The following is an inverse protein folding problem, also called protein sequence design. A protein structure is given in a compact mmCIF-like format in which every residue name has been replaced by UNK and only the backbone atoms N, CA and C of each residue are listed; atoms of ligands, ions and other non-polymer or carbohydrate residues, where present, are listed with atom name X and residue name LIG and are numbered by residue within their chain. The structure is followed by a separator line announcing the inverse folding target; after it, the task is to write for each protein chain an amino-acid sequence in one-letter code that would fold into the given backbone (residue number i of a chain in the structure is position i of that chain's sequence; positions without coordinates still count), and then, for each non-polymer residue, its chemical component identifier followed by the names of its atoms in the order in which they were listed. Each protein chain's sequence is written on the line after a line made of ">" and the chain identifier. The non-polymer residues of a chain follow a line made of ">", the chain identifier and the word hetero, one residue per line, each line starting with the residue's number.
data_IF_331451999872
#
_entry.id   IF_331451999872
#
_cell.length_a   1.000
_cell.length_b   1.000
_cell.length_c   1.000
_cell.angle_alpha   90.00
_cell.angle_beta   90.00
_cell.angle_gamma   90.00
#
_symmetry.space_group_name_H-M   'P 1'
#
loop_
_entity.id
_entity.type
_entity.pdbx_description
1 polymer ?
#
# COMPACT_ATOMS: atom_id res chain seq x y z
N UNK A 1 26.72 7.77 22.33
CA UNK A 1 26.30 7.59 21.00
C UNK A 1 24.99 8.39 20.61
N UNK A 2 24.72 9.50 19.73
CA UNK A 2 23.54 9.74 19.84
C UNK A 2 22.31 9.08 18.69
N UNK A 3 21.34 8.50 19.64
CA UNK A 3 20.59 7.98 19.00
C UNK A 3 19.99 8.64 18.01
N UNK A 4 20.58 8.43 16.97
CA UNK A 4 20.02 9.16 15.51
C UNK A 4 18.45 8.44 15.71
N UNK A 5 17.51 8.75 15.00
CA UNK A 5 16.46 8.31 15.17
C UNK A 5 16.20 7.99 13.40
N UNK A 6 16.52 7.26 12.62
CA UNK A 6 16.55 6.75 11.41
C UNK A 6 14.73 6.84 11.02
N UNK A 7 14.76 7.65 9.78
CA UNK A 7 13.62 7.93 9.51
C UNK A 7 13.40 6.68 8.54
N UNK A 8 12.09 5.76 9.07
CA UNK A 8 11.53 5.18 8.65
C UNK A 8 11.13 4.37 6.90
N UNK A 9 10.79 5.54 6.48
CA UNK A 9 10.48 5.64 5.10
C UNK A 9 11.58 6.29 4.11
N UNK A 10 12.01 5.82 3.46
CA UNK A 10 13.57 6.65 2.83
C UNK A 10 12.75 7.13 1.73
N UNK A 11 11.82 6.51 0.74
CA UNK A 11 11.05 6.75 -0.47
C UNK A 11 9.30 6.96 -0.17
N UNK A 12 9.04 7.81 -1.09
CA UNK A 12 7.78 7.90 -1.36
C UNK A 12 7.63 8.20 -2.64
N UNK A 13 7.20 7.63 -3.42
CA UNK A 13 6.59 7.89 -5.05
C UNK A 13 5.83 6.90 -5.67
N UNK A 14 5.73 7.25 -6.70
CA UNK A 14 4.79 6.55 -8.39
C UNK A 14 5.39 6.27 -9.30
N UNK A 15 5.25 5.26 -10.12
CA UNK A 15 5.25 4.55 -11.16
C UNK A 15 3.69 4.36 -11.92
N UNK A 16 4.00 4.65 -13.63
CA UNK A 16 3.28 3.94 -13.88
C UNK A 16 2.51 4.90 -15.42
N UNK A 17 1.42 4.89 -15.62
CA UNK A 17 0.55 5.37 -16.77
C UNK A 17 -0.80 6.16 -16.35
N UNK A 18 -1.38 7.03 -16.62
CA UNK A 18 -2.42 7.81 -16.10
C UNK A 18 -3.13 8.50 -17.14
N UNK A 19 -4.24 8.76 -16.92
CA UNK A 19 -4.83 9.02 -18.18
C UNK A 19 -4.63 10.97 -18.39
N UNK A 20 -4.05 11.36 -17.81
CA UNK A 20 -3.33 12.77 -17.93
C UNK A 20 -2.32 12.79 -19.11
N UNK A 21 -1.56 11.97 -19.04
CA UNK A 21 -0.15 11.48 -19.68
C UNK A 21 0.00 11.05 -20.56
N UNK A 22 0.35 11.31 -21.76
CA UNK A 22 0.98 10.57 -23.08
C UNK A 22 1.76 9.18 -22.63
N UNK A 23 2.78 9.50 -21.81
CA UNK A 23 3.75 8.67 -21.54
C UNK A 23 3.60 7.88 -20.08
N UNK A 24 4.70 6.89 -19.74
CA UNK A 24 5.19 6.42 -18.47
C UNK A 24 5.64 7.45 -17.77
N UNK A 25 4.91 7.95 -16.30
CA UNK A 25 5.70 9.19 -15.36
C UNK A 25 5.98 8.13 -14.29
N UNK A 26 6.96 8.57 -13.43
CA UNK A 26 7.85 8.22 -12.09
C UNK A 26 8.04 9.50 -11.53
N UNK A 27 8.08 9.53 -10.20
CA UNK A 27 8.29 10.54 -9.09
C UNK A 27 9.07 9.69 -8.01
N UNK A 28 10.66 10.12 -7.34
CA UNK A 28 10.33 9.63 -6.07
C UNK A 28 11.41 8.35 -5.95
N UNK A 29 11.03 7.29 -7.35
CA UNK A 29 11.05 5.92 -6.97
C UNK A 29 12.34 5.44 -7.23
N UNK A 30 13.30 5.21 -6.66
CA UNK A 30 14.80 4.98 -7.41
C UNK A 30 14.32 3.37 -8.31
N UNK A 31 15.40 3.66 -9.22
CA UNK A 31 15.64 3.14 -10.33
C UNK A 31 15.37 1.71 -10.78
N UNK A 32 16.28 0.73 -9.56
CA UNK A 32 16.17 -0.77 -9.28
C UNK A 32 14.49 -1.29 -9.41
N UNK A 33 14.33 -0.50 -8.56
CA UNK A 33 11.67 -0.72 -7.62
C UNK A 33 11.57 -0.45 -9.40
N UNK A 34 11.56 1.01 -9.68
CA UNK A 34 10.58 1.08 -11.01
C UNK A 34 11.30 -0.20 -12.35
N UNK A 35 12.23 -0.48 -12.60
CA UNK A 35 12.36 -1.34 -13.26
C UNK A 35 11.86 -2.85 -13.07
N UNK A 36 11.82 -3.32 -11.71
CA UNK A 36 11.45 -4.53 -11.37
C UNK A 36 9.93 -4.81 -11.87
N UNK A 37 9.08 -3.20 -11.46
CA UNK A 37 7.67 -3.53 -11.69
C UNK A 37 7.36 -3.34 -13.03
N UNK A 38 8.17 -2.32 -13.38
CA UNK A 38 7.79 -2.71 -14.90
C UNK A 38 8.51 -3.87 -15.46
N UNK A 39 9.15 -4.54 -15.78
CA UNK A 39 9.60 -5.59 -15.95
C UNK A 39 8.22 -6.65 -15.98
N UNK A 40 8.03 -6.98 -14.49
CA UNK A 40 6.30 -7.76 -14.52
C UNK A 40 5.04 -7.21 -15.18
N UNK A 41 5.31 -5.85 -14.73
CA UNK A 41 3.43 -5.41 -15.66
C UNK A 41 3.78 -5.29 -16.86
N UNK A 42 4.77 -4.82 -17.82
CA UNK A 42 4.81 -4.91 -19.11
C UNK A 42 4.28 -6.50 -19.51
N UNK A 43 5.58 -8.02 -19.09
CA UNK A 43 5.28 -8.87 -19.26
C UNK A 43 3.74 -9.44 -19.16
N UNK A 44 2.96 -8.85 -17.97
CA UNK A 44 1.50 -9.75 -17.88
C UNK A 44 0.69 -8.83 -18.46
N UNK A 45 0.61 -7.86 -18.92
CA UNK A 45 -0.23 -6.99 -20.04
C UNK A 45 0.02 -7.83 -21.39
N UNK A 46 1.14 -7.67 -21.70
CA UNK A 46 1.63 -8.29 -22.99
C UNK A 46 0.68 -9.66 -23.01
N UNK A 47 0.96 -10.49 -22.38
CA UNK A 47 0.78 -11.89 -21.69
C UNK A 47 -1.32 -11.53 -21.93
N UNK A 48 -1.79 -10.68 -21.10
CA UNK A 48 -3.48 -10.33 -21.01
C UNK A 48 -3.70 -10.65 -22.22
N UNK A 49 -3.09 -9.66 -22.90
CA UNK A 49 -3.53 -9.18 -24.53
C UNK A 49 -3.39 -10.20 -25.83
N UNK A 50 -2.00 -10.83 -25.42
CA UNK A 50 -2.49 -12.05 -26.33
C UNK A 50 -3.39 -12.99 -25.99
N UNK A 51 -3.74 -13.37 -24.96
CA UNK A 51 -4.94 -14.46 -24.82
C UNK A 51 -6.15 -13.88 -25.24
N UNK A 52 -6.55 -12.15 -25.14
CA UNK A 52 -7.58 -11.57 -25.36
C UNK A 52 -7.69 -11.67 -26.79
N UNK A 53 -6.47 -11.80 -27.86
CA UNK A 53 -6.80 -12.12 -29.32
C UNK A 53 -7.07 -13.08 -29.81
N UNK A 54 -6.30 -14.43 -28.73
CA UNK A 54 -6.89 -15.48 -29.43
C UNK A 54 -7.82 -15.95 -29.01
N UNK A 55 -8.49 -15.45 -28.02
CA UNK A 55 -9.71 -16.10 -27.32
C UNK A 55 -11.31 -15.05 -27.58
N UNK A 56 -10.59 -14.38 -28.59
CA UNK A 56 -12.01 -13.21 -29.48
C UNK A 56 -12.38 -13.00 -28.51
N UNK A 57 -12.35 -12.81 -27.02
CA UNK A 57 -13.60 -12.09 -25.79
C UNK A 57 -12.49 -11.03 -25.51
N UNK A 58 -13.17 -9.91 -24.96
CA UNK A 58 -12.59 -8.79 -24.56
C UNK A 58 -12.60 -9.17 -22.74
N UNK A 59 -11.88 -9.68 -22.08
CA UNK A 59 -12.14 -10.42 -21.14
C UNK A 59 -11.63 -8.89 -20.34
N UNK A 60 -12.49 -7.71 -19.48
CA UNK A 60 -12.44 -6.55 -19.10
C UNK A 60 -11.50 -6.81 -18.03
N UNK A 61 -10.45 -6.01 -17.80
CA UNK A 61 -9.59 -6.17 -16.27
C UNK A 61 -10.79 -5.42 -15.51
N UNK A 62 -10.71 -5.86 -14.31
CA UNK A 62 -11.36 -5.65 -13.00
C UNK A 62 -11.11 -3.92 -13.23
N UNK A 63 -12.29 -3.48 -13.34
CA UNK A 63 -12.05 -2.16 -13.48
C UNK A 63 -11.90 -0.82 -12.25
N UNK A 64 -11.41 -0.29 -11.93
CA UNK A 64 -11.69 0.96 -10.87
C UNK A 64 -11.34 0.10 -9.65
N UNK A 65 -10.42 -1.24 -9.43
CA UNK A 65 -10.17 -2.31 -8.17
C UNK A 65 -9.05 -1.18 -7.65
N UNK A 66 -8.73 -0.84 -6.64
CA UNK A 66 -7.22 -0.35 -5.95
C UNK A 66 -7.15 -1.32 -5.05
N UNK A 67 -5.93 -2.04 -5.33
CA UNK A 67 -5.39 -3.12 -4.40
C UNK A 67 -4.29 -2.33 -3.56
N UNK A 68 -4.33 -2.27 -2.24
CA UNK A 68 -3.05 -1.81 -1.54
C UNK A 68 -2.35 -3.41 -1.43
N UNK A 69 -0.96 -3.31 -0.94
CA UNK A 69 0.31 -4.60 -1.08
C UNK A 69 1.00 -4.05 0.08
N UNK A 70 2.01 -5.39 0.80
CA UNK A 70 2.83 -5.34 1.30
C UNK A 70 3.79 -6.15 1.09
N UNK A 71 5.02 -5.93 0.18
CA UNK A 71 6.04 -6.84 -0.17
C UNK A 71 7.35 -6.39 0.94
N UNK A 72 7.45 -7.86 1.53
CA UNK A 72 9.03 -8.07 2.32
C UNK A 72 10.26 -7.44 1.41
N UNK A 73 11.07 -7.01 2.48
CA UNK A 73 12.41 -7.09 1.43
C UNK A 73 12.99 -8.33 1.19
N UNK A 74 12.70 -9.19 1.85
CA UNK A 74 13.24 -10.73 0.45
C UNK A 74 12.77 -10.70 -0.77
N UNK A 75 11.73 -10.05 -1.52
CA UNK A 75 10.76 -10.60 -2.70
C UNK A 75 11.48 -9.19 -3.92
N UNK A 76 12.36 -8.43 -3.65
CA UNK A 76 13.01 -7.56 -4.38
C UNK A 76 14.20 -7.06 -3.80
N UNK A 77 13.94 -5.91 -4.28
CA UNK A 77 15.13 -4.73 -3.98
C UNK A 77 15.57 -4.47 -2.72
N UNK A 78 15.31 -5.36 -1.82
CA UNK A 78 16.20 -5.26 -0.16
C UNK A 78 15.14 -4.30 0.50
N UNK A 79 14.16 -3.44 -0.13
CA UNK A 79 12.85 -2.22 0.82
C UNK A 79 11.61 -3.33 0.94
N UNK A 80 11.08 -2.92 1.94
CA UNK A 80 9.93 -2.98 2.41
C UNK A 80 9.28 -2.34 1.75
N UNK A 81 8.16 -2.55 0.68
CA UNK A 81 7.54 -1.71 -0.32
C UNK A 81 5.89 -1.84 0.17
N UNK A 82 5.77 -0.79 0.74
CA UNK A 82 3.94 -0.44 1.24
C UNK A 82 3.21 0.53 0.14
N UNK A 83 2.17 -0.18 -0.36
CA UNK A 83 1.62 0.76 -1.74
C UNK A 83 0.55 0.17 -2.04
N UNK A 84 -0.24 1.34 -2.95
CA UNK A 84 -1.29 0.91 -3.83
C UNK A 84 -0.90 0.68 -5.42
N UNK A 85 -1.88 -0.32 -6.05
CA UNK A 85 -1.61 -0.94 -7.35
C UNK A 85 -3.04 -0.53 -7.93
N UNK A 86 -3.67 0.36 -9.16
CA UNK A 86 -4.74 0.41 -9.67
C UNK A 86 -4.32 -0.19 -11.11
N UNK A 87 -5.47 -0.67 -12.28
CA UNK A 87 -5.64 -0.49 -13.32
C UNK A 87 -6.33 0.74 -13.63
N UNK A 88 -5.04 1.04 -15.08
CA UNK A 88 -5.21 2.48 -14.95
C UNK A 88 -4.94 2.30 -17.06
N UNK A 89 -4.98 3.76 -17.77
CA UNK A 89 -4.58 3.85 -19.41
C UNK A 89 -3.54 5.19 -19.04
N UNK A 90 -2.62 5.49 -20.31
CA UNK A 90 -2.65 7.06 -20.88
C UNK A 90 -3.41 7.53 -21.65
N UNK A 91 -2.89 8.81 -21.58
CA UNK A 91 -4.09 9.54 -22.90
C UNK A 91 -4.62 9.35 -23.88
N UNK A 92 -4.13 8.03 -24.35
CA UNK A 92 -3.99 7.03 -25.76
C UNK A 92 -5.02 6.44 -26.05
N UNK A 93 -5.10 5.72 -24.43
CA UNK A 93 -6.46 4.64 -24.15
C UNK A 93 -5.38 3.43 -23.81
N UNK A 94 -4.12 3.25 -23.84
CA UNK A 94 -3.33 2.45 -23.69
C UNK A 94 -3.09 1.54 -22.61
N UNK A 95 -4.26 0.60 -22.18
CA UNK A 95 -4.27 -0.17 -21.05
C UNK A 95 -2.94 -0.90 -20.24
N UNK A 96 -2.28 -0.10 -19.01
CA UNK A 96 -1.58 -0.51 -18.39
C UNK A 96 -1.89 -0.29 -16.68
N UNK A 97 -0.96 -0.49 -15.28
CA UNK A 97 -0.98 0.36 -14.34
C UNK A 97 -0.57 1.31 -13.86
N UNK A 98 -1.18 1.86 -12.36
CA UNK A 98 -0.45 2.60 -11.68
C UNK A 98 0.04 2.51 -10.47
N UNK A 99 1.36 2.58 -10.02
CA UNK A 99 1.86 2.25 -8.46
C UNK A 99 2.26 3.34 -7.77
N UNK A 100 1.88 3.32 -6.19
CA UNK A 100 2.35 4.28 -5.57
C UNK A 100 2.68 3.84 -4.39
N UNK A 101 3.71 4.05 -3.73
CA UNK A 101 4.28 3.43 -2.78
C UNK A 101 5.69 4.17 -1.33
N UNK A 102 5.52 3.85 -0.35
CA UNK A 102 6.41 3.97 0.22
C UNK A 102 7.45 2.57 0.06
N UNK A 103 8.74 3.44 0.50
CA UNK A 103 10.54 2.36 0.62
C UNK A 103 10.48 2.57 2.18
N UNK A 104 10.30 1.47 2.87
CA UNK A 104 10.70 0.99 4.40
C UNK A 104 11.71 0.68 4.50
N UNK A 105 13.37 0.65 4.91
CA UNK A 105 13.72 -0.06 6.11
C UNK A 105 12.72 -1.66 6.71
N UNK A 106 13.23 -2.72 5.92
CA UNK A 106 13.00 -4.48 6.60
C UNK A 106 13.43 -4.08 8.31
N UNK A 107 14.21 -3.55 8.43
CA UNK A 107 14.78 -3.77 10.23
C UNK A 107 13.84 -2.63 10.82
N UNK A 108 13.80 -2.05 10.29
CA UNK A 108 12.56 -0.92 10.96
C UNK A 108 11.25 -0.91 11.43
N UNK A 109 10.87 -2.30 10.43
CA UNK A 109 9.31 -3.19 10.93
C UNK A 109 9.10 -2.71 12.36
N UNK A 110 7.64 -2.33 12.64
CA UNK A 110 6.84 -2.40 13.94
C UNK A 110 5.89 -2.34 13.58
N UNK A 111 4.76 -3.36 14.22
CA UNK A 111 3.55 -3.78 14.57
C UNK A 111 2.88 -2.84 14.61
N UNK A 112 3.05 -1.92 15.43
CA UNK A 112 2.79 -1.08 16.48
C UNK A 112 2.38 0.15 14.84
N UNK A 113 3.16 0.05 13.75
CA UNK A 113 2.76 1.05 12.95
C UNK A 113 1.42 0.95 12.00
N UNK A 114 1.05 -0.05 12.21
CA UNK A 114 -0.15 -0.22 11.65
C UNK A 114 -1.14 0.85 11.43
N UNK A 115 -1.53 1.35 12.89
CA UNK A 115 -2.37 2.72 12.02
C UNK A 115 -2.07 3.84 11.31
N UNK A 116 -0.42 3.91 11.38
CA UNK A 116 0.35 4.85 10.49
C UNK A 116 0.06 4.10 8.97
N UNK A 117 0.26 2.66 8.60
CA UNK A 117 -0.16 2.40 6.92
C UNK A 117 -1.17 2.77 6.76
N UNK A 118 -2.69 2.47 7.67
CA UNK A 118 -3.88 2.60 7.44
C UNK A 118 -4.02 3.94 6.89
N UNK A 119 -3.52 4.78 7.46
CA UNK A 119 -3.60 6.42 6.97
C UNK A 119 -2.98 6.49 5.73
N UNK A 120 -1.73 5.89 5.33
CA UNK A 120 -1.13 6.30 4.12
C UNK A 120 -1.75 5.25 2.91
N UNK A 121 -2.39 4.30 3.59
CA UNK A 121 -3.25 3.55 2.36
C UNK A 121 -4.45 4.13 1.94
N UNK A 122 -4.93 4.61 2.68
CA UNK A 122 -5.86 5.57 2.38
C UNK A 122 -5.97 6.45 1.63
N UNK A 123 -4.58 7.46 1.87
CA UNK A 123 -4.25 8.46 1.04
C UNK A 123 -3.97 7.97 -0.44
N UNK A 124 -2.96 7.26 -0.45
CA UNK A 124 -2.63 7.06 -1.96
C UNK A 124 -3.62 6.15 -2.32
N UNK A 125 -4.77 5.37 -2.17
CA UNK A 125 -5.78 5.22 -2.97
C UNK A 125 -7.08 5.91 -3.05
N UNK A 126 -6.83 6.90 -2.68
CA UNK A 126 -7.92 8.60 -2.94
C UNK A 126 -6.89 8.85 -3.85
N UNK A 127 -5.29 9.31 -4.29
CA UNK A 127 -4.95 9.83 -5.10
C UNK A 127 -4.77 9.17 -5.97
N UNK A 128 -4.62 7.86 -6.16
CA UNK A 128 -4.69 6.71 -7.11
C UNK A 128 -6.20 6.87 -8.00
N UNK A 129 -7.32 7.06 -7.05
CA UNK A 129 -8.84 7.29 -8.23
C UNK A 129 -8.58 7.87 -8.74
N UNK A 130 -8.62 9.83 -7.91
CA UNK A 130 -8.01 10.94 -8.42
C UNK A 130 -7.34 11.04 -10.10
N UNK A 131 -6.66 10.66 -10.00
CA UNK A 131 -5.71 10.63 -11.04
C UNK A 131 -6.82 9.68 -11.99
N UNK A 132 -7.18 8.93 -11.54
CA UNK A 132 -7.85 7.20 -12.59
C UNK A 132 -8.73 8.08 -13.08
N UNK A 133 -9.85 8.64 -12.50
CA UNK A 133 -11.07 8.76 -12.73
C UNK A 133 -11.56 10.13 -12.75
N UNK A 134 -10.66 11.10 -12.40
CA UNK A 134 -11.25 12.77 -12.54
C UNK A 134 -9.88 13.01 -13.62
N UNK A 135 -9.04 12.40 -13.79
CA UNK A 135 -7.98 12.67 -14.61
C UNK A 135 -7.07 13.79 -14.12
N UNK A 136 -6.71 13.62 -13.42
CA UNK A 136 -5.66 14.94 -12.35
C UNK A 136 -5.03 14.75 -12.66
N UNK A 137 -3.54 15.68 -13.32
CA UNK A 137 -2.48 15.97 -13.51
C UNK A 137 -1.70 14.91 -12.40
N UNK A 138 -0.13 14.53 -13.36
CA UNK A 138 0.60 13.87 -12.17
C UNK A 138 1.25 14.70 -11.40
N UNK A 139 1.33 15.92 -11.01
CA UNK A 139 1.53 17.23 -10.03
C UNK A 139 0.50 16.97 -8.44
N UNK A 140 -0.57 16.64 -8.99
CA UNK A 140 -1.73 16.45 -7.82
C UNK A 140 -1.35 14.96 -7.20
N UNK A 141 -0.95 14.05 -7.81
CA UNK A 141 -0.43 12.62 -6.80
C UNK A 141 0.80 13.37 -5.87
N UNK A 142 1.18 13.60 -7.01
CA UNK A 142 2.47 13.75 -6.59
C UNK A 142 2.81 14.56 -5.12
N UNK A 143 2.03 16.10 -4.82
CA UNK A 143 1.74 16.70 -4.33
C UNK A 143 1.15 16.11 -2.68
N UNK A 144 0.23 15.16 -2.99
CA UNK A 144 -0.27 14.32 -2.41
C UNK A 144 0.71 13.33 -1.44
N UNK A 145 1.29 12.93 -2.27
CA UNK A 145 2.82 11.72 -1.54
C UNK A 145 3.55 12.22 -0.73
N UNK A 146 4.07 13.92 -0.98
CA UNK A 146 4.72 14.61 -0.34
C UNK A 146 3.93 14.94 1.04
N UNK A 147 2.96 15.35 0.90
CA UNK A 147 2.26 15.59 2.14
C UNK A 147 2.07 14.36 3.31
N UNK A 148 1.69 13.59 2.54
CA UNK A 148 1.57 11.75 3.32
C UNK A 148 3.29 11.99 4.05
N UNK A 149 4.70 12.38 3.24
CA UNK A 149 5.65 11.74 3.81
C UNK A 149 5.91 12.50 5.11
N UNK A 150 5.10 14.21 5.10
CA UNK A 150 5.78 15.20 6.41
C UNK A 150 5.38 14.68 7.27
N UNK A 151 3.88 14.20 7.18
CA UNK A 151 2.42 14.04 8.26
C UNK A 151 2.81 12.97 8.42
N UNK A 152 3.50 11.52 7.72
CA UNK A 152 4.48 10.24 8.62
C UNK A 152 5.58 10.91 9.56
N UNK A 153 6.63 11.47 8.75
CA UNK A 153 7.53 11.95 9.36
C UNK A 153 7.30 12.69 10.90
N UNK A 154 6.39 13.33 10.69
CA UNK A 154 6.16 14.05 12.21
C UNK A 154 5.66 13.29 12.87
N UNK A 155 4.50 11.84 12.65
CA UNK A 155 4.11 10.90 13.24
C UNK A 155 4.80 9.93 13.83
N UNK A 156 6.01 9.42 13.18
CA UNK A 156 6.64 8.79 13.32
C UNK A 156 7.82 8.80 14.57
N UNK A 157 8.19 10.29 14.47
CA UNK A 157 8.75 10.99 15.52
C UNK A 157 8.25 11.03 16.94
N UNK A 158 7.01 10.90 16.81
CA UNK A 158 6.52 10.91 18.13
C UNK A 158 6.03 9.57 19.00
N UNK A 159 5.63 8.92 17.90
CA UNK A 159 5.41 7.46 18.34
C UNK A 159 6.90 6.69 19.20
N UNK A 160 7.89 7.15 18.25
CA UNK A 160 9.26 6.73 18.78
C UNK A 160 9.77 7.02 20.42
N UNK A 161 9.39 8.71 20.25
CA UNK A 161 9.23 9.15 21.71
C UNK A 161 8.30 8.39 23.16
N UNK A 162 7.07 8.36 22.59
CA UNK A 162 6.03 7.59 23.35
C UNK A 162 6.84 6.11 23.80
N UNK A 163 6.93 5.69 22.86
CA UNK A 163 7.65 4.34 23.34
C UNK A 163 9.01 3.94 24.35
N UNK A 164 9.64 4.87 23.93
CA UNK A 164 10.73 5.34 25.25
C UNK A 164 10.36 5.71 26.74
N UNK A 165 9.25 6.71 26.84
CA UNK A 165 8.52 6.69 27.98
C UNK A 165 8.49 6.13 28.35
N UNK A 166 7.48 4.80 27.73
CA UNK A 166 6.20 3.84 28.90
C UNK A 166 7.92 3.04 29.11
N UNK A 167 8.55 2.62 28.13
CA UNK A 167 10.25 1.76 28.45
C UNK A 167 11.08 2.60 29.90
N UNK A 168 10.95 3.69 30.59
CA UNK A 168 11.30 4.10 31.95
C UNK A 168 10.70 3.46 33.33
N UNK A 169 11.52 2.77 34.08
CA UNK A 169 10.62 1.82 34.93
C UNK A 169 10.49 3.06 36.11
N UNK A 170 10.95 4.08 35.89
CA UNK A 170 10.32 5.27 36.87
C UNK A 170 8.94 5.44 36.87
N UNK A 171 8.55 5.60 35.76
CA UNK A 171 7.11 5.98 35.54
C UNK A 171 6.09 5.35 35.80
N UNK A 172 6.30 3.71 35.14
CA UNK A 172 5.17 3.31 36.13
C UNK A 172 4.85 3.15 37.35
N UNK A 173 5.88 3.31 38.13
CA UNK A 173 5.00 3.58 39.62
C UNK A 173 4.15 4.95 39.71
N UNK A 174 4.47 5.51 39.04
CA UNK A 174 3.73 6.97 39.16
C UNK A 174 2.34 6.88 38.40
N UNK A 175 2.13 6.42 37.29
CA UNK A 175 0.74 6.40 36.19
C UNK A 175 0.03 5.46 36.92
N UNK A 176 0.62 4.06 37.89
CA UNK A 176 -0.14 3.02 38.41
C UNK A 176 -0.88 3.63 39.63
N UNK A 177 0.05 4.72 40.63
CA UNK A 177 -0.54 5.87 41.95
C UNK A 177 -1.94 6.99 40.93
N UNK A 178 -1.64 7.01 39.86
CA UNK A 178 -2.82 8.19 39.71
C UNK A 178 -4.07 7.47 39.30
N UNK A 179 -4.01 6.24 38.75
CA UNK A 179 -5.24 5.48 37.70
C UNK A 179 -5.99 5.65 38.81
N UNK A 180 -6.62 5.97 40.06
CA UNK A 180 -7.36 5.96 40.95
C UNK A 180 -7.92 7.28 40.72
N UNK A 181 -8.25 7.77 39.64
CA UNK A 181 -9.10 9.26 39.79
C UNK A 181 -9.25 9.09 38.05
N UNK A 182 -10.34 8.69 37.61
CA UNK A 182 -10.84 8.49 36.05
C UNK A 182 -12.65 9.20 36.50
N UNK A 183 -13.02 10.17 36.57
CA UNK A 183 -14.75 9.86 35.84
C UNK A 183 -15.16 9.27 34.67
N UNK A 184 -16.17 9.04 34.70
CA UNK A 184 -16.76 8.29 33.73
C UNK A 184 -16.41 8.66 31.95
N UNK A 185 -15.32 8.08 31.19
CA UNK A 185 -15.42 8.41 29.60
C UNK A 185 -16.83 7.69 29.17
N UNK A 186 -17.71 8.61 28.11
CA UNK A 186 -18.22 8.39 27.07
C UNK A 186 -17.68 7.78 26.23
N UNK A 187 -18.27 6.31 25.87
CA UNK A 187 -18.25 5.59 25.16
C UNK A 187 -18.49 6.42 24.01
N UNK A 188 -18.10 7.20 22.90
CA UNK A 188 -17.88 6.86 20.98
C UNK A 188 -17.83 5.82 20.41
N UNK A 189 -18.58 5.49 20.05
CA UNK A 189 -17.50 4.54 19.19
C UNK A 189 -17.18 4.40 18.07
N UNK A 190 -15.69 4.56 18.72
CA UNK A 190 -14.56 4.39 17.35
C UNK A 190 -14.84 3.82 16.65
N UNK A 191 -15.33 4.37 14.75
CA UNK A 191 -14.97 3.29 13.76
C UNK A 191 -14.23 2.38 13.59
N UNK A 192 -14.10 0.76 13.95
CA UNK A 192 -13.11 0.00 13.78
C UNK A 192 -12.60 0.36 12.49
N UNK A 193 -11.02 0.77 12.98
CA UNK A 193 -9.87 0.90 11.83
C UNK A 193 -9.70 -0.62 11.34
N UNK A 194 -9.80 -1.82 11.96
CA UNK A 194 -9.46 -2.75 12.18
C UNK A 194 -10.42 -3.42 10.38
N UNK A 195 -11.12 -2.21 9.77
CA UNK A 195 -11.37 -3.02 8.39
C UNK A 195 -10.87 -2.39 7.37
N UNK A 196 -9.98 -1.99 7.07
CA UNK A 196 -9.03 -1.42 6.16
C UNK A 196 -7.63 -1.70 5.45
N UNK A 197 -7.06 -2.56 6.60
CA UNK A 197 -6.07 -3.65 6.68
C UNK A 197 -5.98 -4.60 6.52
N UNK A 198 -4.79 -5.83 6.14
CA UNK A 198 -5.01 -6.86 5.53
C UNK A 198 -4.93 -7.56 7.58
N UNK A 199 -5.52 -8.05 7.67
CA UNK A 199 -5.60 -9.25 9.10
C UNK A 199 -4.52 -9.88 9.59
N UNK A 200 -3.87 -10.00 8.57
CA UNK A 200 -2.43 -10.22 8.18
C UNK A 200 -0.80 -9.89 8.77
N UNK A 201 -1.33 -8.55 8.75
CA UNK A 201 -0.17 -7.18 9.27
C UNK A 201 -0.30 -7.52 11.26
N UNK A 202 -1.23 -7.77 11.70
CA UNK A 202 -1.36 -7.67 12.95
C UNK A 202 -0.99 -9.22 13.69
N UNK A 203 -1.44 -9.98 13.02
CA UNK A 203 -0.58 -11.56 13.16
C UNK A 203 0.61 -11.88 12.99
N UNK A 204 1.87 -10.95 12.95
CA UNK A 204 2.80 -11.30 13.09
C UNK A 204 3.44 -11.23 11.48
N UNK A 205 3.04 -10.47 10.84
CA UNK A 205 3.90 -9.78 9.12
C UNK A 205 5.68 -10.36 9.28
N UNK A 206 6.34 -10.73 8.94
CA UNK A 206 7.42 -10.84 8.66
C UNK A 206 8.20 -9.78 7.49
N UNK A 207 8.92 -8.99 7.53
CA UNK A 207 9.63 -7.97 7.04
C UNK A 207 10.87 -8.32 6.03
N UNK A 208 11.50 -9.26 6.02
CA UNK A 208 12.34 -10.43 5.35
C UNK A 208 12.07 -11.17 5.20
N UNK A 209 10.40 -11.81 5.31
CA UNK A 209 9.77 -12.99 4.02
C UNK A 209 10.10 -13.07 3.12
N UNK A 210 9.31 -13.84 2.48
CA UNK A 210 9.00 -14.25 0.95
C UNK A 210 7.52 -13.74 0.63
N UNK A 211 6.58 -13.81 1.78
CA UNK A 211 5.53 -13.51 1.16
C UNK A 211 4.99 -12.17 1.39
N UNK A 212 4.52 -11.99 0.03
CA UNK A 212 3.43 -10.41 0.48
C UNK A 212 1.98 -10.58 0.08
N UNK A 213 1.54 -9.34 0.63
CA UNK A 213 0.16 -9.62 1.41
C UNK A 213 -0.57 -8.54 0.34
N UNK A 214 -1.80 -8.62 -0.13
CA UNK A 214 -2.69 -7.93 -1.11
C UNK A 214 -3.90 -7.89 -0.58
N UNK A 215 -4.57 -6.70 -0.63
CA UNK A 215 -6.14 -6.33 -0.34
C UNK A 215 -6.39 -5.32 -0.90
N UNK A 216 -7.90 -5.67 -1.34
CA UNK A 216 -8.56 -4.50 -1.99
C UNK A 216 -9.79 -4.40 -0.62
N UNK A 217 -9.78 -2.88 0.19
CA UNK A 217 -10.76 -2.40 1.09
C UNK A 217 -12.02 -2.89 0.72
N UNK A 218 -12.99 -3.01 1.90
CA UNK A 218 -14.39 -3.24 1.82
C UNK A 218 -14.85 -2.40 0.66
N UNK A 219 -16.13 -1.98 0.24
CA UNK A 219 -16.45 -1.23 -0.09
C UNK A 219 -18.42 -1.46 -0.11
N UNK A 220 -19.25 -0.62 -0.69
CA UNK A 220 -20.62 -1.35 -0.14
C UNK A 220 -21.26 -2.46 -0.25
N UNK A 221 -21.34 -2.85 0.64
CA UNK A 221 -21.91 -4.36 0.26
C UNK A 221 -20.66 -5.78 -0.06
N UNK A 222 -20.10 -5.06 -0.73
CA UNK A 222 -18.66 -6.20 -0.91
C UNK A 222 -17.48 -6.44 0.32
N UNK A 223 -17.19 -7.81 0.85
CA UNK A 223 -16.60 -8.21 1.49
C UNK A 223 -14.79 -7.90 1.22
N UNK A 224 -13.95 -7.17 2.10
CA UNK A 224 -12.70 -6.92 1.28
C UNK A 224 -12.08 -8.65 0.74
N UNK A 225 -11.37 -8.43 -0.16
CA UNK A 225 -10.49 -9.03 -0.55
C UNK A 225 -9.02 -9.59 -0.40
N UNK A 226 -8.56 -10.10 -0.03
CA UNK A 226 -7.23 -10.33 0.30
C UNK A 226 -6.49 -11.75 -0.15
N UNK A 227 -5.34 -11.86 -0.82
CA UNK A 227 -4.44 -12.59 -1.11
C UNK A 227 -3.30 -12.42 -0.70
N UNK A 228 -2.27 -13.61 -0.50
CA UNK A 228 -0.89 -14.05 0.17
C UNK A 228 -0.20 -14.28 -1.23
N UNK A 229 0.90 -13.68 -1.12
CA UNK A 229 1.90 -14.37 -2.55
C UNK A 229 3.34 -14.48 -2.65
N UNK A 230 3.04 -15.55 -2.21
CA UNK A 230 4.88 -16.41 -2.00
C UNK A 230 5.57 -15.81 -3.29
N UNK A 231 7.05 -15.67 -3.20
CA UNK A 231 8.20 -15.39 -4.02
C UNK A 231 7.85 -14.13 -4.62
N UNK A 232 8.47 -13.75 -5.89
CA UNK A 232 8.36 -12.80 -7.39
C UNK A 232 7.20 -12.54 -7.69
N UNK A 233 7.10 -11.58 -7.86
CA UNK A 233 5.70 -10.87 -8.47
C UNK A 233 6.04 -11.83 -10.31
N UNK A 234 4.54 -12.55 -10.19
CA UNK A 234 4.84 -13.10 -11.36
C UNK A 234 3.08 -12.79 -12.16
N UNK A 235 3.19 -13.60 -13.38
CA UNK A 235 1.28 -13.75 -14.17
C UNK A 235 0.51 -13.99 -13.35
N UNK A 236 0.65 -14.83 -12.16
CA UNK A 236 -0.43 -15.64 -11.31
C UNK A 236 -0.97 -14.56 -10.48
N UNK A 237 -0.05 -13.95 -9.68
CA UNK A 237 -0.63 -12.45 -8.77
C UNK A 237 -1.50 -11.72 -9.78
N UNK A 238 -0.55 -11.75 -11.16
CA UNK A 238 -0.92 -10.44 -11.85
C UNK A 238 -3.06 -10.65 -12.29
N UNK A 239 -2.77 -11.71 -12.54
CA UNK A 239 -3.96 -12.70 -12.91
C UNK A 239 -4.99 -12.49 -11.20
N UNK A 240 -4.75 -12.41 -10.30
CA UNK A 240 -5.21 -12.63 -9.42
C UNK A 240 -6.07 -11.09 -8.71
N UNK A 241 -5.26 -10.14 -9.41
CA UNK A 241 -5.49 -8.83 -9.15
C UNK A 241 -6.18 -8.25 -10.40
N UNK A 242 -5.92 -8.42 -11.55
CA UNK A 242 -6.31 -7.41 -12.51
C UNK A 242 -7.83 -8.14 -13.17
N UNK A 243 -7.57 -9.54 -13.17
CA UNK A 243 -8.64 -10.43 -13.74
C UNK A 243 -10.21 -9.92 -13.14
N UNK A 244 -11.49 -10.02 -14.54
CA UNK A 244 -12.63 -9.22 -13.69
C UNK A 244 -12.74 -10.93 -13.10
N UNK A 245 -13.58 -10.75 -12.16
CA UNK A 245 -14.28 -11.95 -11.18
C UNK A 245 -15.33 -12.26 -12.03
N UNK A 246 -14.87 -12.74 -13.39
CA UNK A 246 -15.64 -13.49 -14.22
C UNK A 246 -16.46 -14.84 -13.65
N UNK A 247 -18.12 -14.64 -13.56
CA UNK A 247 -18.87 -16.38 -13.15
C UNK A 247 -17.71 -17.54 -13.18
N UNK A 248 -17.45 -17.51 -12.20
CA UNK A 248 -16.90 -18.98 -11.61
C UNK A 248 -17.68 -19.46 -10.24
N UNK A 249 -18.54 -19.35 -10.10
CA UNK A 249 -19.35 -20.46 -9.02
C UNK A 249 -20.22 -21.19 -9.76
N UNK A 250 -19.12 -22.90 -9.82
CA UNK A 250 -19.63 -23.68 -9.55
C UNK A 250 -18.79 -24.49 -9.52
N UNK A 251 -18.89 -25.05 -7.50
CA UNK A 251 -18.87 -26.41 -7.01
C UNK A 251 -19.84 -26.18 -5.97
#
# INVERSE_FOLDING_TARGET
>A
MSGRTVDPVAEIGWYGKIPAAGDFVYRRLPRPVITEWDMWLQQCFAQHRRAQQIAGEDSSLSSGQVWQFLLPGGVGQGWLQAGCIAPSRDRVGRRYAVVAMMLLDPGSWRTEWAPLLETAYLQMRSGLRDVIQRGSGADHLDRLLLQLRETLAARWSNTLTDARRISSPSQDILDILNAGMTTPEVDVPVPSMAASLHPALSSGFNPHAHTSLWWASAGDGVPMRTCMHGGRLNVMLFQRLFASAGMGGIA
#
